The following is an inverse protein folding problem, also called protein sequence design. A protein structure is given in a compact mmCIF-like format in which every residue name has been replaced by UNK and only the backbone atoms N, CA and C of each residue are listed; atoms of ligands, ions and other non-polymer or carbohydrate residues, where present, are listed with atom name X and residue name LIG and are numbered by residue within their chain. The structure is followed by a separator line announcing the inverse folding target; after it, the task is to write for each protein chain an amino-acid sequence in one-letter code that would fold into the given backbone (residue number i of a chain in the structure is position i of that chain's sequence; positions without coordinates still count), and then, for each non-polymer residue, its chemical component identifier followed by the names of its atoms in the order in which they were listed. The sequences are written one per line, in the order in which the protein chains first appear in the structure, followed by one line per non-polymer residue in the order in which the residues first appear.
data_IF_929286693310
#
_entry.id   IF_929286693310
#
_cell.length_a   1.000
_cell.length_b   1.000
_cell.length_c   1.000
_cell.angle_alpha   90.00
_cell.angle_beta   90.00
_cell.angle_gamma   90.00
#
_symmetry.space_group_name_H-M   'P 1'
#
loop_
_entity.id
_entity.type
_entity.pdbx_description
1 polymer ?
#
# COMPACT_ATOMS: atom_id res chain seq x y z
N UNK A 1 50.84 -9.68 -12.54
CA UNK A 1 50.04 -10.14 -11.34
C UNK A 1 48.87 -9.66 -11.64
N UNK A 2 47.56 -9.36 -12.63
CA UNK A 2 46.65 -8.53 -12.30
C UNK A 2 45.24 -9.07 -12.13
N UNK A 3 45.14 -8.40 -10.73
CA UNK A 3 43.60 -8.93 -9.96
C UNK A 3 42.67 -7.47 -10.72
N UNK A 4 41.95 -8.15 -11.28
CA UNK A 4 40.36 -8.05 -11.50
C UNK A 4 39.47 -7.79 -10.13
N UNK A 5 39.45 -6.96 -9.31
CA UNK A 5 38.40 -7.12 -8.33
C UNK A 5 37.31 -6.60 -9.11
N UNK A 6 35.87 -7.68 -9.12
CA UNK A 6 34.41 -7.58 -9.47
C UNK A 6 33.64 -6.96 -8.58
N UNK A 7 33.38 -5.39 -8.78
CA UNK A 7 32.29 -5.01 -7.90
C UNK A 7 30.83 -5.06 -8.52
N UNK A 8 30.37 -5.88 -7.94
CA UNK A 8 29.17 -6.34 -7.18
C UNK A 8 28.30 -5.16 -7.26
N UNK A 9 27.79 -4.34 -8.41
CA UNK A 9 26.39 -3.45 -8.43
C UNK A 9 25.14 -4.29 -7.96
N UNK A 10 25.19 -4.21 -6.60
CA UNK A 10 23.91 -4.46 -5.93
C UNK A 10 22.62 -3.59 -6.45
N UNK A 11 22.33 -3.62 -7.65
CA UNK A 11 20.88 -3.15 -7.95
C UNK A 11 20.03 -2.86 -6.58
N UNK A 12 19.68 -1.67 -6.30
CA UNK A 12 18.22 -1.70 -5.17
C UNK A 12 16.92 -2.33 -5.74
N UNK A 13 17.20 -3.40 -5.64
CA UNK A 13 15.82 -4.30 -6.01
C UNK A 13 14.79 -3.71 -5.79
N UNK A 14 14.19 -2.23 -6.06
CA UNK A 14 12.45 -1.90 -5.68
C UNK A 14 12.18 -2.81 -6.34
N UNK A 15 11.94 -4.14 -5.88
CA UNK A 15 10.41 -4.83 -5.74
C UNK A 15 9.97 -3.64 -5.93
N UNK A 16 8.73 -3.45 -6.02
CA UNK A 16 7.34 -3.21 -5.80
C UNK A 16 7.07 -4.49 -5.93
N UNK A 17 7.07 -4.89 -4.34
CA UNK A 17 6.55 -6.41 -3.32
C UNK A 17 5.11 -6.42 -4.85
N UNK A 18 4.98 -7.16 -5.15
CA UNK A 18 3.72 -7.13 -6.39
C UNK A 18 2.28 -7.21 -5.22
N UNK A 19 1.94 -5.97 -5.63
CA UNK A 19 0.66 -5.10 -4.61
C UNK A 19 -0.65 -6.49 -4.76
N UNK A 20 -0.85 -7.27 -3.79
CA UNK A 20 -2.00 -8.24 -3.59
C UNK A 20 -3.29 -8.08 -4.37
N UNK A 21 -3.58 -6.58 -4.22
CA UNK A 21 -4.91 -5.79 -4.28
C UNK A 21 -4.76 -5.03 -5.74
N UNK A 22 -5.80 -4.88 -6.53
CA UNK A 22 -6.01 -5.01 -8.05
C UNK A 22 -6.84 -3.21 -8.39
N UNK A 23 -7.73 -3.03 -7.12
CA UNK A 23 -8.28 -1.96 -7.10
C UNK A 23 -7.10 -0.70 -7.03
N UNK A 24 -7.61 0.22 -7.79
CA UNK A 24 -6.83 1.69 -8.80
C UNK A 24 -7.30 2.63 -8.28
N UNK A 25 -8.95 2.87 -7.38
CA UNK A 25 -9.49 3.97 -7.18
C UNK A 25 -8.80 4.87 -6.50
N UNK A 26 -8.78 5.84 -6.60
CA UNK A 26 -8.01 6.97 -5.47
C UNK A 26 -8.39 8.63 -5.89
N UNK A 27 -9.52 8.50 -5.32
CA UNK A 27 -10.72 9.47 -5.27
C UNK A 27 -9.86 11.14 -4.57
N UNK A 28 -9.53 12.24 -5.03
CA UNK A 28 -8.62 13.20 -4.73
C UNK A 28 -7.17 12.67 -4.50
N UNK A 29 -6.58 11.74 -5.31
CA UNK A 29 -5.56 10.86 -5.42
C UNK A 29 -4.70 10.37 -4.89
N UNK A 30 -6.01 9.78 -3.42
CA UNK A 30 -5.82 9.35 -2.52
C UNK A 30 -5.52 7.62 -2.62
N UNK A 31 -4.78 7.18 -2.91
CA UNK A 31 -4.75 5.26 -3.57
C UNK A 31 -4.93 4.68 -2.19
N UNK A 32 -5.70 3.09 -2.51
CA UNK A 32 -5.31 2.48 -1.31
C UNK A 32 -4.45 1.89 -0.94
N UNK A 33 -3.64 1.66 0.29
CA UNK A 33 -2.05 1.25 0.78
C UNK A 33 -2.07 -0.05 -0.11
N UNK A 34 -0.85 -0.16 -0.56
CA UNK A 34 -0.70 -1.24 -1.20
C UNK A 34 -0.39 -2.72 -0.15
N UNK A 35 -1.14 -3.77 -0.68
CA UNK A 35 -1.11 -4.91 0.36
C UNK A 35 0.49 -5.50 -0.30
N UNK A 36 1.23 -5.76 0.43
CA UNK A 36 2.53 -6.73 -0.23
C UNK A 36 3.08 -7.60 0.77
N UNK A 37 3.94 -8.82 0.00
CA UNK A 37 4.61 -9.74 0.89
C UNK A 37 5.76 -9.65 2.01
N UNK A 38 4.98 -9.75 3.45
CA UNK A 38 5.38 -8.94 4.33
C UNK A 38 6.90 -10.23 5.04
N UNK A 39 7.53 -10.82 4.07
CA UNK A 39 8.84 -12.43 4.45
C UNK A 39 7.82 -12.84 5.57
N UNK A 40 7.15 -12.99 6.35
CA UNK A 40 6.75 -14.21 7.30
C UNK A 40 5.42 -15.06 6.88
N UNK A 41 6.11 -16.48 6.48
CA UNK A 41 4.85 -17.36 6.22
C UNK A 41 3.78 -17.33 7.13
N UNK A 42 3.86 -16.89 8.48
CA UNK A 42 2.39 -17.02 9.45
C UNK A 42 1.75 -15.85 9.45
N UNK A 43 2.13 -14.73 8.78
CA UNK A 43 1.39 -13.34 8.27
C UNK A 43 1.54 -12.85 6.72
N UNK A 44 1.44 -13.51 5.92
CA UNK A 44 2.46 -12.88 4.54
C UNK A 44 1.55 -12.09 4.04
N UNK A 45 0.45 -11.12 4.44
CA UNK A 45 0.19 -10.11 4.03
C UNK A 45 0.60 -8.71 4.95
N UNK A 46 1.44 -7.77 4.14
CA UNK A 46 1.43 -6.62 4.85
C UNK A 46 0.84 -5.28 4.38
N UNK A 47 0.20 -4.52 5.49
CA UNK A 47 -0.39 -3.70 5.10
C UNK A 47 0.15 -2.07 5.62
N UNK A 48 1.52 -1.25 5.34
CA UNK A 48 2.30 -0.70 6.39
C UNK A 48 2.85 -1.51 6.96
N UNK A 49 2.60 -1.24 8.08
CA UNK A 49 3.03 -2.18 9.74
C UNK A 49 2.47 -3.13 10.62
N UNK A 50 1.19 -3.51 9.63
CA UNK A 50 0.33 -4.25 10.30
C UNK A 50 0.79 -5.53 8.89
N UNK A 51 0.60 -6.50 9.18
CA UNK A 51 0.81 -7.75 8.53
C UNK A 51 -0.39 -8.64 9.32
N UNK A 52 -0.61 -10.00 8.45
CA UNK A 52 -2.38 -10.62 8.20
C UNK A 52 -2.00 -11.74 8.06
N UNK A 53 -2.41 -13.15 8.46
CA UNK A 53 -2.99 -14.33 8.33
C UNK A 53 -3.24 -14.32 6.76
N UNK A 54 -4.47 -13.87 6.97
CA UNK A 54 -5.87 -13.40 5.62
C UNK A 54 -5.68 -12.33 4.92
N UNK A 55 -5.81 -12.76 3.15
CA UNK A 55 -5.75 -11.32 2.05
C UNK A 55 -6.97 -10.59 2.55
N UNK A 56 -8.00 -11.00 2.92
CA UNK A 56 -9.18 -10.37 3.20
C UNK A 56 -9.06 -9.05 4.20
N UNK A 57 -8.16 -9.76 5.40
CA UNK A 57 -7.98 -8.85 6.38
C UNK A 57 -7.54 -7.80 6.24
N UNK A 58 -6.73 -7.81 5.46
CA UNK A 58 -5.54 -7.18 4.43
C UNK A 58 -6.31 -6.29 3.97
N UNK A 59 -7.17 -6.19 2.81
CA UNK A 59 -7.96 -5.74 1.95
C UNK A 59 -8.69 -4.80 2.57
N UNK A 60 -9.54 -5.54 3.74
CA UNK A 60 -10.21 -4.52 4.49
C UNK A 60 -9.13 -3.54 5.08
N UNK A 61 -8.07 -3.90 5.82
CA UNK A 61 -7.10 -2.37 6.43
C UNK A 61 -6.46 -1.90 5.50
N UNK A 62 -6.45 -2.14 4.23
CA UNK A 62 -6.17 -1.08 3.15
C UNK A 62 -7.51 0.22 2.88
N UNK A 63 -8.59 -0.95 2.48
CA UNK A 63 -9.68 0.08 2.17
C UNK A 63 -9.81 1.06 3.36
N UNK A 64 -10.00 1.08 4.45
CA UNK A 64 -9.55 2.06 5.71
C UNK A 64 -8.91 2.80 6.06
N UNK A 65 -7.45 2.27 5.84
CA UNK A 65 -6.53 3.23 5.17
C UNK A 65 -6.87 4.23 4.35
N UNK A 66 -7.24 4.18 3.26
CA UNK A 66 -7.49 4.39 2.49
C UNK A 66 -8.92 5.97 2.46
N UNK A 67 -10.02 4.98 3.34
CA UNK A 67 -11.07 6.28 3.71
C UNK A 67 -10.62 6.86 4.59
N UNK A 68 -10.04 6.62 5.81
CA UNK A 68 -9.27 7.58 6.78
C UNK A 68 -8.98 8.47 6.04
N UNK A 69 -7.89 8.27 5.07
CA UNK A 69 -6.65 9.38 4.16
C UNK A 69 -7.85 10.57 3.90
N UNK A 70 -8.66 9.85 2.47
CA UNK A 70 -10.15 10.45 2.21
C UNK A 70 -10.71 11.47 2.67
N UNK A 71 -11.24 11.04 4.06
CA UNK A 71 -12.49 11.50 5.11
C UNK A 71 -11.53 12.81 5.74
N UNK A 72 -10.35 12.74 5.88
CA UNK A 72 -8.56 13.47 6.42
C UNK A 72 -8.64 15.14 5.55
N UNK A 73 -8.60 14.02 4.36
CA UNK A 73 -8.49 15.32 3.61
C UNK A 73 -9.87 16.00 3.21
N UNK A 74 -10.87 15.46 3.24
CA UNK A 74 -12.32 16.35 2.87
C UNK A 74 -12.38 17.18 4.21
N UNK A 75 -12.28 16.41 5.59
CA UNK A 75 -12.78 17.18 6.86
C UNK A 75 -10.98 18.47 7.07
N UNK A 76 -9.93 18.32 6.57
CA UNK A 76 -9.32 19.27 5.86
C UNK A 76 -9.67 20.14 5.56
N UNK A 77 -10.08 20.20 4.58
CA UNK A 77 -11.08 21.69 3.93
C UNK A 77 -10.88 21.44 2.66
N UNK A 78 -10.79 20.23 2.11
CA UNK A 78 -10.32 20.34 0.48
C UNK A 78 -12.21 20.46 0.20
N UNK A 79 -12.58 21.16 -1.23
CA UNK A 79 -13.83 21.60 -1.16
C UNK A 79 -14.07 20.51 -2.51
N UNK A 80 -13.28 19.47 -2.87
CA UNK A 80 -13.26 18.56 -4.28
C UNK A 80 -14.12 17.14 -3.61
N UNK A 81 -13.57 16.83 -2.46
CA UNK A 81 -13.87 15.56 -1.16
C UNK A 81 -14.87 16.01 -0.50
N UNK A 82 -15.77 15.00 -0.21
CA UNK A 82 -16.50 14.59 0.86
C UNK A 82 -16.86 13.38 1.90
N UNK A 83 -17.22 13.45 3.01
CA UNK A 83 -16.58 12.07 3.13
C UNK A 83 -17.94 11.13 3.04
N UNK A 84 -19.00 11.27 2.43
CA UNK A 84 -19.83 10.54 1.79
C UNK A 84 -18.99 10.15 0.61
N UNK A 85 -18.48 10.71 -0.19
CA UNK A 85 -17.90 10.34 -1.52
C UNK A 85 -16.56 9.42 -1.34
N UNK A 86 -15.85 9.89 0.10
CA UNK A 86 -15.16 8.69 0.20
C UNK A 86 -15.60 7.62 0.83
N UNK A 87 -16.46 7.35 1.37
CA UNK A 87 -17.32 5.70 1.48
C UNK A 87 -17.72 5.18 0.15
N UNK A 88 -18.09 5.89 -0.38
CA UNK A 88 -18.56 5.30 -2.00
C UNK A 88 -17.87 4.33 -3.04
N UNK A 89 -16.37 4.88 -2.56
CA UNK A 89 -14.87 4.33 -3.40
C UNK A 89 -14.42 2.94 -2.44
N UNK A 90 -15.19 2.47 -1.70
CA UNK A 90 -14.95 1.10 -0.66
C UNK A 90 -15.51 -0.18 -1.23
#
# INVERSE_FOLDING_TARGET
ILSFASIALAAPLTERAANFQSFTGALGGIAATPIVDSGNPDRPFQVKADTFVNIGAALQRSCDQQFNACANSANGGNPDLSVSACAVQQ
#
